data_IF_464062197012
#
_entry.id   IF_464062197012
#
_cell.length_a   1.000
_cell.length_b   1.000
_cell.length_c   1.000
_cell.angle_alpha   90.00
_cell.angle_beta   90.00
_cell.angle_gamma   90.00
#
_symmetry.space_group_name_H-M   'P 1'
#
loop_
_entity.id
_entity.type
_entity.pdbx_description
1 polymer ?
#
# COMPACT_ATOMS: atom_id res chain seq x y z
N UNK A 1 7.20 -2.34 -12.59
CA UNK A 1 7.07 -3.89 -12.48
C UNK A 1 7.25 -5.43 -13.47
N UNK A 2 7.21 -4.12 -15.07
CA UNK A 2 8.25 -4.89 -16.01
C UNK A 2 9.39 -6.00 -15.64
N UNK A 3 10.09 -5.23 -15.14
CA UNK A 3 11.68 -5.64 -14.10
C UNK A 3 11.32 -6.84 -13.60
N UNK A 4 9.96 -7.13 -12.82
CA UNK A 4 9.85 -8.13 -11.98
C UNK A 4 9.25 -9.67 -12.73
N UNK A 5 8.67 -9.44 -13.63
CA UNK A 5 8.17 -10.23 -14.48
C UNK A 5 9.04 -11.36 -15.30
N UNK A 6 10.29 -10.55 -15.05
CA UNK A 6 11.48 -11.35 -15.99
C UNK A 6 12.26 -11.82 -15.25
N UNK A 7 12.17 -11.77 -14.16
CA UNK A 7 12.83 -12.60 -12.90
C UNK A 7 12.84 -13.94 -12.80
N UNK A 8 14.04 -14.54 -12.51
CA UNK A 8 13.56 -16.48 -12.55
C UNK A 8 13.48 -16.44 -11.16
N UNK A 9 12.34 -17.79 -10.88
CA UNK A 9 12.21 -17.95 -10.03
C UNK A 9 13.07 -18.15 -8.54
N UNK A 10 14.26 -18.60 -8.63
CA UNK A 10 15.06 -18.77 -7.75
C UNK A 10 16.07 -17.46 -7.42
N UNK A 11 15.71 -16.56 -8.04
CA UNK A 11 15.60 -14.61 -7.16
C UNK A 11 14.30 -14.34 -6.76
N UNK A 12 13.51 -14.56 -7.29
CA UNK A 12 12.04 -14.55 -7.14
C UNK A 12 11.77 -14.62 -5.36
N UNK A 13 12.42 -16.24 -5.19
CA UNK A 13 11.92 -16.66 -4.14
C UNK A 13 13.03 -16.78 -2.48
N UNK A 14 14.07 -15.90 -3.27
CA UNK A 14 15.36 -16.10 -2.58
C UNK A 14 15.19 -15.12 -1.80
N UNK A 15 14.76 -15.73 -0.14
CA UNK A 15 15.24 -15.28 1.30
C UNK A 15 16.10 -16.03 2.31
N UNK A 16 16.63 -14.68 3.14
CA UNK A 16 17.10 -15.53 3.98
C UNK A 16 16.57 -14.96 5.27
N UNK A 17 17.20 -15.82 6.36
CA UNK A 17 16.73 -16.00 7.65
C UNK A 17 16.36 -14.52 8.42
N UNK A 18 16.42 -13.46 7.74
CA UNK A 18 16.32 -12.06 8.12
C UNK A 18 15.76 -11.21 7.66
N UNK A 19 15.93 -11.55 5.89
CA UNK A 19 15.03 -10.72 5.11
C UNK A 19 14.01 -11.25 4.16
N UNK A 20 13.36 -10.73 3.70
CA UNK A 20 12.42 -10.83 2.79
C UNK A 20 12.86 -11.31 1.40
N UNK A 21 12.22 -12.42 0.90
CA UNK A 21 12.03 -12.63 -0.60
C UNK A 21 11.18 -11.17 -1.33
N UNK A 22 11.80 -11.30 -2.72
CA UNK A 22 10.38 -10.46 -3.73
C UNK A 22 9.44 -10.62 -3.33
N UNK A 23 9.27 -12.17 -3.96
CA UNK A 23 7.84 -12.31 -3.40
C UNK A 23 6.81 -12.01 -1.91
N UNK A 24 7.80 -12.29 -0.82
CA UNK A 24 7.28 -12.07 0.04
C UNK A 24 7.18 -10.20 0.32
N UNK A 25 7.86 -9.35 -0.22
CA UNK A 25 7.80 -7.92 -0.38
C UNK A 25 6.29 -7.75 -1.33
N UNK A 26 5.93 -8.50 -2.08
CA UNK A 26 5.14 -8.28 -3.20
C UNK A 26 3.79 -8.29 -2.61
N UNK A 27 3.65 -9.57 -1.57
CA UNK A 27 2.56 -10.07 -1.24
C UNK A 27 2.12 -9.14 -0.26
N UNK A 28 3.19 -8.67 0.88
CA UNK A 28 3.32 -7.75 2.01
C UNK A 28 2.50 -6.11 1.12
N UNK A 29 2.99 -5.57 -0.21
CA UNK A 29 2.16 -4.26 -0.67
C UNK A 29 0.85 -4.71 -1.03
N UNK A 30 0.41 -5.72 -1.52
CA UNK A 30 -0.98 -6.06 -2.05
C UNK A 30 -1.82 -6.02 -1.34
N UNK A 31 -1.46 -7.02 -0.16
CA UNK A 31 -1.92 -7.01 1.60
C UNK A 31 -2.44 -5.78 2.26
N UNK A 32 -1.08 -5.03 1.81
CA UNK A 32 -1.34 -3.19 2.05
C UNK A 32 -2.84 -2.48 1.75
N UNK A 33 -2.42 -2.94 0.22
CA UNK A 33 -3.55 -1.88 -0.24
C UNK A 33 -5.10 -2.44 -0.37
N UNK A 34 -4.92 -3.51 0.03
CA UNK A 34 -6.23 -4.30 -0.19
C UNK A 34 -6.89 -4.27 1.18
N UNK A 35 -6.30 -4.46 2.32
CA UNK A 35 -6.92 -3.80 3.55
C UNK A 35 -6.95 -2.38 3.80
N UNK A 36 -6.40 -1.43 2.91
CA UNK A 36 -6.64 0.11 2.82
C UNK A 36 -7.84 0.07 2.25
N UNK A 37 -8.14 -0.39 0.85
CA UNK A 37 -9.72 -0.37 0.29
C UNK A 37 -10.69 -0.83 1.40
N UNK A 38 -10.26 -1.88 2.29
CA UNK A 38 -11.23 -2.51 2.46
C UNK A 38 -12.00 -1.80 3.69
N UNK A 39 -10.98 -0.90 4.57
CA UNK A 39 -11.22 0.31 5.43
C UNK A 39 -11.80 1.34 4.81
N UNK A 40 -11.76 1.88 3.54
CA UNK A 40 -12.01 2.79 2.76
C UNK A 40 -13.65 2.30 2.66
N UNK A 41 -13.67 1.75 2.13
CA UNK A 41 -15.01 1.39 1.45
C UNK A 41 -15.96 1.03 2.50
N UNK A 42 -15.54 0.39 3.73
CA UNK A 42 -16.32 0.76 5.07
C UNK A 42 -16.79 1.73 5.77
N UNK A 43 -15.92 2.89 5.63
CA UNK A 43 -15.68 4.42 6.00
C UNK A 43 -16.66 4.91 5.01
N UNK A 44 -16.77 4.88 3.52
CA UNK A 44 -17.30 5.23 2.78
C UNK A 44 -18.96 5.24 2.87
N UNK A 45 -19.55 4.17 3.30
CA UNK A 45 -20.92 3.59 3.94
C UNK A 45 -21.44 5.20 4.50
N UNK A 46 -20.66 6.12 5.67
CA UNK A 46 -21.04 7.01 5.92
C UNK A 46 -20.46 8.24 5.41
N UNK A 47 -20.41 8.29 4.29
CA UNK A 47 -19.01 9.33 3.98
C UNK A 47 -19.54 10.98 4.10
N UNK A 48 -21.03 10.82 4.11
CA UNK A 48 -21.44 12.33 4.47
C UNK A 48 -21.43 12.72 5.63
N UNK A 49 -20.74 11.97 6.53
CA UNK A 49 -21.15 12.38 7.90
C UNK A 49 -19.44 12.30 8.33
N UNK A 50 -18.43 12.65 7.27
CA UNK A 50 -17.18 12.10 7.52
C UNK A 50 -16.30 13.28 7.56
N UNK A 51 -15.63 14.17 8.30
CA UNK A 51 -15.10 15.44 9.01
C UNK A 51 -14.24 15.38 7.43
N UNK A 52 -13.97 16.83 6.70
CA UNK A 52 -12.78 17.19 6.12
C UNK A 52 -11.80 17.41 6.22
N UNK A 53 -10.37 16.99 5.70
CA UNK A 53 -9.34 17.18 5.95
C UNK A 53 -8.70 18.97 6.16
N UNK A 54 -8.18 19.25 6.77
CA UNK A 54 -7.72 20.25 6.67
C UNK A 54 -5.81 20.39 6.65
N UNK A 55 -5.31 21.78 6.80
CA UNK A 55 -4.07 21.78 6.87
C UNK A 55 -3.25 21.03 7.83
N UNK A 56 -3.52 20.45 8.79
CA UNK A 56 -2.83 19.50 9.74
C UNK A 56 -2.72 18.24 8.99
N UNK A 57 -3.81 17.87 8.40
CA UNK A 57 -3.58 16.58 7.72
C UNK A 57 -3.32 16.55 6.62
N UNK A 58 -2.74 17.58 5.67
CA UNK A 58 -1.23 18.25 4.82
C UNK A 58 -0.25 17.91 5.35
N UNK A 59 -0.28 18.57 6.51
CA UNK A 59 1.33 18.23 6.68
C UNK A 59 1.73 17.12 7.50
N UNK A 60 0.81 16.23 8.11
CA UNK A 60 1.18 15.09 8.27
C UNK A 60 1.16 14.34 6.85
N UNK A 61 0.09 14.23 6.02
CA UNK A 61 0.76 13.48 4.97
C UNK A 61 2.23 13.83 4.29
N UNK A 62 2.60 15.26 4.20
CA UNK A 62 3.82 15.45 3.80
C UNK A 62 4.69 14.54 4.71
N UNK A 63 4.94 14.70 6.21
CA UNK A 63 5.97 14.54 6.54
C UNK A 63 5.99 12.80 6.39
N UNK A 64 4.52 12.23 6.80
CA UNK A 64 4.66 10.48 6.38
C UNK A 64 5.56 10.50 4.45
N UNK A 65 4.88 11.24 3.69
CA UNK A 65 5.96 11.04 2.55
C UNK A 65 7.24 11.35 2.63
N UNK A 66 7.86 11.95 3.49
CA UNK A 66 9.17 12.11 3.56
C UNK A 66 9.89 11.23 4.36
N UNK A 67 9.29 10.72 5.79
CA UNK A 67 9.61 9.47 6.19
C UNK A 67 9.34 8.23 5.35
N UNK A 68 8.68 8.08 3.87
CA UNK A 68 8.68 6.70 3.67
C UNK A 68 9.83 6.63 2.18
N UNK A 69 10.73 7.66 2.03
CA UNK A 69 12.02 8.11 1.38
C UNK A 69 13.13 8.26 1.96
N UNK A 70 12.86 7.98 3.51
CA UNK A 70 14.23 7.76 4.40
C UNK A 70 14.14 6.15 4.65
N UNK A 71 14.92 5.77 4.86
CA UNK A 71 15.45 4.06 4.75
C UNK A 71 15.41 3.93 6.09
N UNK A 72 13.68 3.86 7.13
CA UNK A 72 13.73 3.52 8.45
C UNK A 72 12.99 2.46 8.12
N UNK A 73 13.01 1.35 9.03
CA UNK A 73 12.56 0.26 9.02
C UNK A 73 11.27 0.58 9.91
N UNK A 74 9.95 0.36 9.46
CA UNK A 74 8.76 0.29 9.78
C UNK A 74 8.25 -1.24 10.44
N UNK A 75 7.60 -1.38 11.53
CA UNK A 75 7.20 -2.77 11.44
C UNK A 75 5.82 -2.61 11.19
N UNK A 76 4.99 -3.54 10.10
CA UNK A 76 3.82 -3.65 9.77
C UNK A 76 2.71 -3.75 10.63
N UNK A 77 1.59 -3.38 10.24
CA UNK A 77 0.70 -3.64 11.21
C UNK A 77 0.37 -4.94 11.80
N UNK A 78 -0.01 -5.41 12.28
CA UNK A 78 -0.24 -6.87 12.53
C UNK A 78 -1.26 -7.32 11.98
N UNK A 79 -2.78 -6.87 11.78
CA UNK A 79 -3.37 -7.03 10.73
C UNK A 79 -2.82 -7.44 9.18
N UNK A 80 -1.67 -6.34 9.07
CA UNK A 80 -0.83 -6.86 7.22
C UNK A 80 -0.52 -8.13 7.75
N UNK A 81 0.34 -8.22 8.49
CA UNK A 81 1.17 -9.17 9.03
C UNK A 81 0.11 -10.66 8.44
N UNK A 82 -0.68 -10.66 9.34
CA UNK A 82 -1.46 -11.92 9.76
C UNK A 82 -2.04 -12.54 8.82
N UNK A 83 -2.48 -10.98 7.73
CA UNK A 83 -3.00 -11.29 6.20
C UNK A 83 -2.11 -11.39 5.10
N UNK A 84 -0.46 -11.32 4.97
CA UNK A 84 0.15 -11.28 3.89
C UNK A 84 0.40 -12.89 4.06
N UNK A 85 0.17 -13.70 2.72
CA UNK A 85 0.25 -14.72 2.53
C UNK A 85 2.28 -15.16 2.77
N UNK A 86 2.72 -16.04 2.88
CA UNK A 86 4.29 -16.65 3.40
C UNK A 86 4.69 -16.07 1.89
N UNK A 87 4.25 -16.77 0.63
CA UNK A 87 4.76 -16.78 -0.56
C UNK A 87 3.18 -16.34 -1.57
N UNK A 88 3.69 -16.11 -2.83
CA UNK A 88 2.90 -15.96 -3.98
C UNK A 88 3.30 -16.34 -5.44
N UNK A 89 3.15 -17.20 -6.18
CA UNK A 89 3.48 -17.03 -6.97
C UNK A 89 3.45 -15.82 -7.86
N UNK A 90 4.10 -15.98 -8.87
CA UNK A 90 4.17 -14.44 -9.53
C UNK A 90 3.00 -14.01 -10.37
N UNK A 91 2.38 -15.55 -11.05
CA UNK A 91 1.30 -15.08 -11.72
C UNK A 91 0.11 -14.55 -11.18
N UNK A 92 0.19 -15.48 -9.83
CA UNK A 92 -0.88 -14.93 -8.64
C UNK A 92 -0.68 -13.31 -8.35
N UNK A 93 0.29 -12.96 -7.97
CA UNK A 93 1.02 -11.93 -7.29
C UNK A 93 0.38 -11.03 -8.41
N UNK A 94 0.97 -10.98 -9.86
CA UNK A 94 0.37 -9.65 -10.50
C UNK A 94 -1.17 -9.57 -10.78
N UNK A 95 -1.93 -11.21 -10.73
CA UNK A 95 -3.31 -11.24 -10.78
C UNK A 95 -4.22 -10.24 -9.98
N UNK A 96 -3.79 -10.99 -8.58
CA UNK A 96 -3.98 -9.90 -7.13
C UNK A 96 -3.71 -8.70 -7.15
N UNK A 97 -2.79 -8.52 -7.60
CA UNK A 97 -2.56 -6.56 -7.78
C UNK A 97 -3.07 -6.10 -8.73
N UNK A 98 -3.18 -6.83 -10.14
CA UNK A 98 -3.91 -5.97 -11.48
C UNK A 98 -5.86 -6.18 -10.50
N UNK A 99 -5.93 -6.63 -9.85
CA UNK A 99 -7.34 -6.88 -9.44
C UNK A 99 -7.50 -5.60 -8.10
N UNK A 100 -6.62 -5.70 -7.26
CA UNK A 100 -6.68 -4.76 -6.31
C UNK A 100 -6.50 -3.29 -6.98
N UNK A 101 -5.83 -3.24 -8.03
CA UNK A 101 -5.92 -2.04 -8.76
C UNK A 101 -6.88 -1.24 -9.34
N UNK A 102 -7.91 -2.32 -9.76
CA UNK A 102 -8.89 -2.57 -10.88
C UNK A 102 -10.09 -1.59 -9.66
N UNK A 103 -9.92 -2.89 -8.45
CA UNK A 103 -11.11 -2.40 -7.30
C UNK A 103 -11.20 -1.00 -6.76
N UNK A 104 -9.74 -0.63 -6.72
CA UNK A 104 -9.14 0.66 -6.18
C UNK A 104 -9.56 2.15 -7.08
N UNK A 105 -9.68 1.67 -8.36
CA UNK A 105 -10.24 2.93 -9.41
C UNK A 105 -11.92 2.90 -9.49
N UNK A 106 -12.56 1.86 -9.53
CA UNK A 106 -14.09 1.44 -9.30
C UNK A 106 -14.41 1.84 -8.24
N UNK A 107 -13.56 2.17 -6.64
CA UNK A 107 -14.20 2.82 -5.46
C UNK A 107 -13.89 4.34 -5.82
N UNK A 108 -12.89 4.77 -6.47
CA UNK A 108 -12.50 6.03 -6.70
C UNK A 108 -13.60 6.83 -7.54
N UNK A 109 -13.86 6.29 -8.90
CA UNK A 109 -15.07 6.46 -9.60
C UNK A 109 -16.11 6.42 -8.80
N UNK A 110 -16.55 6.09 -8.15
CA UNK A 110 -17.38 5.70 -7.21
C UNK A 110 -17.79 6.75 -6.37
N UNK A 111 -17.07 7.74 -5.66
CA UNK A 111 -17.00 8.72 -4.87
C UNK A 111 -16.90 9.78 -5.59
N UNK A 112 -17.83 10.54 -5.17
CA UNK A 112 -17.94 12.19 -5.34
C UNK A 112 -17.14 12.82 -5.81
N UNK A 113 -16.51 14.04 -6.89
CA UNK A 113 -15.26 14.79 -6.13
C UNK A 113 -15.90 15.62 -4.78
N UNK A 114 -16.88 15.98 -5.06
CA UNK A 114 -16.68 17.05 -2.97
C UNK A 114 -16.55 16.18 -2.00
N UNK A 115 -15.95 14.72 -1.99
CA UNK A 115 -15.68 13.85 -0.84
C UNK A 115 -14.16 13.93 -1.12
N UNK A 116 -13.85 14.42 -1.70
CA UNK A 116 -12.37 13.73 -2.14
C UNK A 116 -11.27 13.92 -0.76
N UNK A 117 -11.80 15.34 0.09
CA UNK A 117 -11.39 15.67 1.23
C UNK A 117 -11.45 15.01 2.52
N UNK A 118 -12.61 14.18 2.15
CA UNK A 118 -13.07 13.40 3.42
C UNK A 118 -12.13 12.58 4.38
N UNK A 119 -12.07 12.68 5.33
CA UNK A 119 -11.17 11.91 6.83
C UNK A 119 -11.66 10.52 6.23
N UNK A 120 -10.96 9.13 5.23
CA UNK A 120 -11.38 7.97 4.92
C UNK A 120 -10.37 7.07 5.27
N UNK A 121 -9.42 7.00 5.34
CA UNK A 121 -8.76 6.30 5.56
C UNK A 121 -7.56 6.21 7.43
N UNK A 122 -7.47 5.42 7.87
CA UNK A 122 -6.90 5.39 9.24
C UNK A 122 -5.37 4.69 9.11
N UNK A 123 -4.52 5.39 8.45
CA UNK A 123 -2.86 5.33 8.62
C UNK A 123 -2.38 4.91 9.96
N UNK A 124 -1.16 4.48 10.05
CA UNK A 124 -1.02 3.56 12.24
C UNK A 124 -0.49 4.91 12.33
N UNK A 125 0.11 5.12 11.82
CA UNK A 125 1.50 6.37 12.07
C UNK A 125 0.53 7.98 11.86
N UNK A 126 0.28 8.12 10.83
CA UNK A 126 -0.27 9.44 10.27
C UNK A 126 -1.33 10.07 10.71
N UNK A 127 -2.52 8.68 11.49
CA UNK A 127 -3.74 9.08 11.98
C UNK A 127 -5.07 9.20 10.44
N UNK A 128 -5.63 10.44 10.71
CA UNK A 128 -7.07 9.73 9.18
C UNK A 128 -6.09 10.59 8.51
N UNK A 129 -6.58 10.44 6.85
CA UNK A 129 -6.12 10.66 5.99
C UNK A 129 -7.26 11.20 5.23
N UNK A 130 -7.34 12.02 4.38
CA UNK A 130 -8.11 11.94 3.02
C UNK A 130 -8.39 10.75 2.02
N UNK A 131 -9.31 11.13 0.88
CA UNK A 131 -8.91 10.41 -0.29
C UNK A 131 -8.19 10.20 -1.20
N UNK A 132 -7.49 11.52 -1.52
CA UNK A 132 -6.16 12.09 -2.15
C UNK A 132 -5.04 11.51 -1.38
N UNK A 133 -5.21 11.79 -0.06
CA UNK A 133 -3.58 11.43 0.85
C UNK A 133 -4.03 10.03 0.94
N UNK A 134 -5.17 9.14 0.93
CA UNK A 134 -4.87 7.85 1.02
C UNK A 134 -4.31 6.93 0.04
N UNK A 135 -4.40 7.72 -1.09
CA UNK A 135 -3.91 7.16 -2.87
C UNK A 135 -2.64 7.52 -2.56
N UNK A 136 -2.57 8.70 -2.37
CA UNK A 136 -1.13 9.19 -2.36
C UNK A 136 0.04 8.39 -1.27
N UNK A 137 -0.74 8.01 -0.01
CA UNK A 137 0.04 7.28 0.88
C UNK A 137 0.24 6.06 0.17
N UNK A 138 -0.66 5.23 -0.62
CA UNK A 138 -0.43 3.80 -1.05
C UNK A 138 1.35 4.07 -2.64
N UNK A 139 1.07 5.03 -3.20
CA UNK A 139 1.81 5.42 -4.23
C UNK A 139 3.23 5.68 -3.16
N UNK A 140 3.15 6.18 -2.42
CA UNK A 140 4.49 6.11 -1.47
C UNK A 140 4.71 5.09 -0.88
N UNK A 141 3.79 4.29 -0.76
CA UNK A 141 4.30 3.27 0.04
C UNK A 141 4.89 1.62 -1.28
N UNK A 142 4.59 1.80 -2.29
CA UNK A 142 4.94 1.16 -3.05
C UNK A 142 6.39 1.76 -3.31
N UNK A 143 7.01 2.89 -3.49
CA UNK A 143 7.92 3.49 -3.61
C UNK A 143 8.99 3.42 -2.53
N UNK A 144 8.88 3.43 -1.30
CA UNK A 144 9.20 2.82 -0.36
C UNK A 144 9.77 1.73 -0.41
N UNK A 145 9.39 0.22 -0.60
CA UNK A 145 9.70 -0.91 -0.91
C UNK A 145 10.38 -1.18 -2.26
N UNK A 146 10.30 -0.33 -3.31
CA UNK A 146 10.96 -0.20 -4.70
C UNK A 146 12.73 -0.38 -4.27
N UNK A 147 13.60 0.10 -3.72
CA UNK A 147 14.93 -0.11 -3.23
C UNK A 147 15.09 -1.20 -2.71
N UNK A 148 14.18 -2.07 -1.88
CA UNK A 148 14.37 -2.99 -1.21
C UNK A 148 14.25 -4.10 -2.40
N UNK A 149 13.38 -4.06 -3.16
CA UNK A 149 12.99 -5.07 -4.48
C UNK A 149 14.87 -4.61 -5.00
N UNK A 150 15.39 -3.81 -5.78
CA UNK A 150 16.34 -3.79 -6.78
C UNK A 150 17.51 -3.96 -5.73
N UNK A 151 17.69 -3.71 -4.50
CA UNK A 151 18.26 -5.24 -3.52
C UNK A 151 18.74 -6.27 -4.26
N UNK A 152 16.80 -7.10 -3.95
CA UNK A 152 16.82 -8.30 -3.87
C UNK A 152 17.16 -8.59 -5.52
N UNK A 153 17.03 -7.21 -6.84
CA UNK A 153 17.36 -7.93 -7.79
C UNK A 153 18.95 -8.30 -8.29
N UNK A 154 19.59 -7.80 -7.21
CA UNK A 154 21.22 -7.03 -7.55
C UNK A 154 22.06 -7.75 -6.38
N UNK A 155 22.01 -8.59 -5.56
CA UNK A 155 22.40 -9.01 -4.67
C UNK A 155 24.11 -8.58 -4.44
#
# INVERSE_FOLDING_TARGET
>A
MTTVRAVPDEVYFRSSSAKWSIAQVIAHIITSERLSLMYMRKKSLGIDTLRDSGIRQSIVFMLLKISQRVPLRYRAPKAVVDNTPEALSREEAFARWEKARQELRDFLDAIPEKYAHRLIFKHPVGGMLDVRQAVGFMYEHVRHHWPQIKRLLNP
#
